data_IF_617807311308
#
_entry.id   IF_617807311308
#
_cell.length_a   1.000
_cell.length_b   1.000
_cell.length_c   1.000
_cell.angle_alpha   90.00
_cell.angle_beta   90.00
_cell.angle_gamma   90.00
#
_symmetry.space_group_name_H-M   'P 1'
#
loop_
_entity.id
_entity.type
_entity.pdbx_description
1 polymer ?
#
# COMPACT_ATOMS: atom_id res chain seq x y z
N UNK A 1 -27.56 5.97 10.89
CA UNK A 1 -26.08 6.56 10.77
C UNK A 1 -26.18 4.93 9.56
N UNK A 2 -24.94 5.73 8.72
CA UNK A 2 -25.19 4.42 7.48
C UNK A 2 -23.82 3.99 7.85
N UNK A 3 -24.02 2.60 7.41
CA UNK A 3 -22.95 1.83 7.92
C UNK A 3 -21.66 2.06 6.92
N UNK A 4 -20.62 2.93 7.09
CA UNK A 4 -19.18 3.03 7.13
C UNK A 4 -18.49 2.77 7.62
N UNK A 5 -17.34 2.33 6.53
CA UNK A 5 -17.62 1.81 4.92
C UNK A 5 -18.76 0.98 4.91
N UNK A 6 -19.79 0.83 3.62
CA UNK A 6 -20.76 -0.27 3.45
C UNK A 6 -19.59 -1.49 3.10
N UNK A 7 -19.81 -2.45 3.44
CA UNK A 7 -19.73 -3.61 3.85
C UNK A 7 -20.48 -4.71 4.48
N UNK A 8 -20.44 -6.13 4.05
CA UNK A 8 -21.38 -7.23 4.56
C UNK A 8 -19.74 -8.18 4.92
N UNK A 9 -20.04 -9.62 5.50
CA UNK A 9 -19.31 -10.63 5.97
C UNK A 9 -20.37 -11.15 5.23
N UNK A 10 -19.33 -12.08 4.21
CA UNK A 10 -20.17 -13.28 4.02
C UNK A 10 -19.40 -14.96 3.60
N UNK A 11 -20.16 -15.79 3.58
CA UNK A 11 -19.79 -16.73 3.99
C UNK A 11 -18.13 -17.34 3.45
N UNK A 12 -17.68 -16.28 2.11
CA UNK A 12 -17.21 -16.65 1.32
C UNK A 12 -15.51 -16.17 1.67
N UNK A 13 -15.93 -14.50 2.73
CA UNK A 13 -14.63 -14.13 3.70
C UNK A 13 -14.48 -14.95 4.74
N UNK A 14 -15.61 -15.30 5.33
CA UNK A 14 -15.63 -16.42 6.65
C UNK A 14 -14.62 -17.62 6.21
N UNK A 15 -14.88 -18.03 4.84
CA UNK A 15 -14.05 -19.57 4.37
C UNK A 15 -12.34 -18.91 3.94
N UNK A 16 -12.22 -18.00 3.30
CA UNK A 16 -10.92 -16.80 3.04
C UNK A 16 -10.08 -17.14 4.11
N UNK A 17 -10.53 -16.18 5.46
CA UNK A 17 -10.23 -15.71 6.42
C UNK A 17 -9.38 -17.27 7.45
N UNK A 18 -10.71 -18.55 7.40
CA UNK A 18 -10.08 -19.74 8.02
C UNK A 18 -8.88 -20.07 7.05
N UNK A 19 -9.10 -19.91 5.79
CA UNK A 19 -8.06 -20.98 5.19
C UNK A 19 -6.75 -20.24 5.48
N UNK A 20 -6.76 -18.70 4.95
CA UNK A 20 -5.44 -18.13 5.49
C UNK A 20 -4.91 -17.98 6.97
N UNK A 21 -5.88 -18.09 8.16
CA UNK A 21 -5.55 -18.15 9.63
C UNK A 21 -5.17 -19.60 9.56
N UNK A 22 -4.99 -20.68 8.88
CA UNK A 22 -4.40 -22.20 8.86
C UNK A 22 -3.24 -21.71 8.19
N UNK A 23 -3.10 -21.53 7.12
CA UNK A 23 -1.78 -21.69 6.65
C UNK A 23 -0.84 -20.49 7.47
N UNK A 24 -1.37 -19.44 8.10
CA UNK A 24 -0.49 -18.74 9.25
C UNK A 24 -0.22 -19.54 10.57
N UNK A 25 -0.97 -20.30 11.09
CA UNK A 25 -0.86 -21.29 11.90
C UNK A 25 0.20 -22.24 11.57
N UNK A 26 0.04 -22.96 10.29
CA UNK A 26 1.19 -24.41 9.99
C UNK A 26 2.95 -23.54 9.70
N UNK A 27 2.59 -22.43 9.35
CA UNK A 27 4.01 -21.17 8.89
C UNK A 27 4.24 -21.56 10.33
N UNK A 28 3.87 -20.99 11.11
CA UNK A 28 4.48 -20.22 12.40
C UNK A 28 4.97 -21.37 13.37
N UNK A 29 4.81 -22.91 13.28
CA UNK A 29 4.46 -24.11 13.46
C UNK A 29 6.22 -24.28 13.17
N UNK A 30 6.52 -23.63 12.27
CA UNK A 30 8.16 -23.92 11.27
C UNK A 30 9.22 -22.96 11.65
N UNK A 31 8.47 -22.19 12.60
CA UNK A 31 9.72 -21.27 13.48
C UNK A 31 9.62 -20.18 12.54
N UNK A 32 8.57 -20.00 11.26
CA UNK A 32 8.77 -18.63 11.24
C UNK A 32 10.17 -18.10 10.24
N UNK A 33 9.64 -16.92 9.19
CA UNK A 33 11.07 -16.78 7.96
C UNK A 33 12.14 -15.23 8.98
N UNK A 34 11.85 -15.56 10.79
CA UNK A 34 12.72 -15.01 10.92
C UNK A 34 14.14 -15.85 11.52
N UNK A 35 14.20 -17.32 10.90
CA UNK A 35 15.26 -18.26 10.84
C UNK A 35 16.16 -18.07 9.53
N UNK A 36 15.52 -17.11 8.23
CA UNK A 36 15.96 -17.36 7.12
C UNK A 36 16.15 -15.69 6.61
N UNK A 37 17.03 -14.93 6.75
CA UNK A 37 17.42 -13.32 6.41
C UNK A 37 17.52 -13.94 4.98
N UNK A 38 17.94 -13.95 4.38
CA UNK A 38 18.21 -14.07 2.85
C UNK A 38 17.10 -14.40 2.21
N UNK A 39 15.96 -15.47 2.82
CA UNK A 39 14.59 -15.49 2.21
C UNK A 39 13.85 -14.19 2.35
N UNK A 40 13.70 -13.55 3.16
CA UNK A 40 12.52 -12.15 3.87
C UNK A 40 13.75 -11.06 2.83
N UNK A 41 14.86 -11.00 2.86
CA UNK A 41 15.13 -10.28 1.73
C UNK A 41 14.71 -10.29 0.28
N UNK A 42 14.77 -11.57 -0.27
CA UNK A 42 14.26 -11.77 -1.42
C UNK A 42 13.08 -11.71 -1.30
N UNK A 43 12.09 -11.41 -0.46
CA UNK A 43 10.62 -11.62 -0.64
C UNK A 43 10.40 -9.89 -0.67
N UNK A 44 10.98 -9.56 0.19
CA UNK A 44 10.78 -7.86 0.14
C UNK A 44 11.55 -7.26 -1.16
N UNK A 45 12.25 -7.65 -1.62
CA UNK A 45 12.73 -7.30 -3.10
C UNK A 45 11.62 -7.76 -4.34
N UNK A 46 11.13 -8.89 -3.94
CA UNK A 46 10.23 -8.86 -5.07
C UNK A 46 8.65 -8.28 -4.64
N UNK A 47 8.33 -7.72 -3.21
CA UNK A 47 7.62 -7.20 -2.95
C UNK A 47 7.14 -5.83 -3.71
N UNK A 48 8.79 -5.48 -3.29
CA UNK A 48 9.33 -4.23 -3.82
C UNK A 48 8.89 -3.88 -5.23
N UNK A 49 9.03 -4.86 -6.26
CA UNK A 49 9.42 -4.76 -7.53
C UNK A 49 7.90 -5.65 -8.07
N UNK A 50 7.15 -5.89 -7.70
CA UNK A 50 5.22 -6.15 -7.66
C UNK A 50 5.22 -4.86 -7.85
N UNK A 51 5.47 -4.35 -6.74
CA UNK A 51 4.69 -3.17 -6.14
C UNK A 51 4.60 -2.16 -7.02
N UNK A 52 5.85 -1.96 -7.42
CA UNK A 52 6.22 -0.81 -8.10
C UNK A 52 5.67 -1.09 -10.04
N UNK A 53 5.84 -2.05 -10.35
CA UNK A 53 5.42 -2.86 -11.55
C UNK A 53 3.60 -2.34 -11.62
N UNK A 54 2.90 -2.54 -10.55
CA UNK A 54 1.20 -1.47 -10.38
C UNK A 54 1.40 -0.07 -11.02
N UNK A 55 2.17 0.29 -10.75
CA UNK A 55 2.52 1.64 -11.83
C UNK A 55 3.53 1.97 -12.75
N UNK A 56 3.48 0.93 -13.64
CA UNK A 56 4.14 1.09 -14.55
C UNK A 56 6.13 1.30 -14.34
N UNK A 57 6.34 1.07 -13.24
CA UNK A 57 7.95 1.06 -13.44
C UNK A 57 8.24 -0.47 -14.32
N UNK A 58 9.58 0.06 -15.16
CA UNK A 58 9.96 -1.21 -15.78
C UNK A 58 10.55 -1.54 -15.63
N UNK A 59 11.14 -1.66 -14.45
CA UNK A 59 13.01 -2.16 -14.46
C UNK A 59 12.62 -3.77 -14.10
N UNK A 60 13.13 -4.80 -14.61
CA UNK A 60 13.46 -6.21 -13.84
C UNK A 60 13.23 -6.21 -12.55
N UNK A 61 13.13 -7.63 -12.21
CA UNK A 61 13.31 -7.72 -10.96
C UNK A 61 15.10 -7.84 -10.71
N UNK A 62 16.05 -8.12 -11.43
CA UNK A 62 17.47 -8.59 -11.12
C UNK A 62 17.59 -7.25 -11.11
N UNK A 63 17.26 -5.79 -11.68
CA UNK A 63 17.46 -4.43 -11.72
C UNK A 63 17.17 -4.22 -10.64
N UNK A 64 16.39 -4.22 -10.58
CA UNK A 64 15.78 -3.78 -8.59
C UNK A 64 16.47 -4.32 -7.60
N UNK A 65 16.93 -5.99 -7.76
CA UNK A 65 17.60 -6.15 -6.79
C UNK A 65 19.35 -5.21 -7.15
N UNK A 66 19.84 -4.79 -8.07
CA UNK A 66 20.97 -4.52 -8.51
C UNK A 66 20.74 -3.19 -8.10
N UNK A 67 20.21 -1.94 -7.95
CA UNK A 67 19.56 -0.58 -7.34
C UNK A 67 19.65 -0.63 -5.89
N UNK A 68 19.19 -1.93 -5.37
CA UNK A 68 18.98 -2.44 -3.94
C UNK A 68 20.65 -2.11 -2.99
N UNK A 69 20.97 -3.09 -3.94
CA UNK A 69 22.40 -3.42 -3.59
C UNK A 69 23.71 -2.38 -3.68
N UNK A 70 23.11 -1.28 -4.45
CA UNK A 70 24.14 0.23 -4.59
C UNK A 70 24.73 -0.36 -6.02
N UNK A 71 24.44 -1.21 -6.75
CA UNK A 71 25.18 -1.38 -8.44
C UNK A 71 24.47 -0.56 -9.52
N UNK A 72 25.55 0.03 -10.32
CA UNK A 72 24.91 0.77 -11.29
C UNK A 72 23.69 0.06 -12.06
N UNK A 73 22.99 0.41 -12.59
CA UNK A 73 21.60 -0.03 -13.58
C UNK A 73 21.38 1.12 -14.70
N UNK A 74 21.12 0.41 -15.57
CA UNK A 74 20.61 1.44 -17.11
C UNK A 74 19.22 1.53 -17.07
N UNK A 75 18.41 2.47 -16.63
CA UNK A 75 17.13 2.67 -16.60
C UNK A 75 16.18 4.22 -16.64
N UNK A 76 15.47 4.41 -16.33
CA UNK A 76 15.08 5.75 -16.23
C UNK A 76 14.86 6.25 -14.53
N UNK A 77 15.82 7.62 -14.94
CA UNK A 77 15.97 8.05 -13.31
C UNK A 77 15.01 7.92 -12.22
N UNK A 78 13.38 8.32 -12.90
CA UNK A 78 11.94 8.29 -12.25
C UNK A 78 12.06 6.31 -11.82
N UNK A 79 12.32 5.77 -12.31
CA UNK A 79 12.21 4.10 -12.06
C UNK A 79 13.57 3.50 -10.94
N UNK A 80 14.80 4.27 -11.14
CA UNK A 80 15.63 3.96 -10.23
C UNK A 80 15.18 4.51 -9.42
N UNK A 81 14.91 5.65 -8.68
CA UNK A 81 14.80 6.52 -7.68
C UNK A 81 13.28 6.06 -6.68
N UNK A 82 12.41 5.50 -7.50
CA UNK A 82 11.25 4.94 -6.97
C UNK A 82 11.89 3.28 -5.98
N UNK A 83 12.61 3.24 -6.82
CA UNK A 83 13.55 1.30 -6.21
C UNK A 83 14.36 1.93 -4.70
N UNK A 84 14.90 3.20 -5.12
CA UNK A 84 15.04 2.87 -3.61
C UNK A 84 14.43 4.15 -2.62
N UNK A 85 13.39 5.14 -3.08
CA UNK A 85 12.47 5.35 -2.04
C UNK A 85 11.19 4.05 -1.72
N UNK A 86 11.20 3.15 -2.46
CA UNK A 86 10.26 2.03 -1.36
C UNK A 86 10.96 1.01 -0.86
N UNK A 87 12.33 0.88 -1.18
CA UNK A 87 13.41 0.16 -0.38
C UNK A 87 13.11 0.96 0.80
N UNK A 88 13.32 2.17 0.98
CA UNK A 88 13.58 3.26 2.54
C UNK A 88 12.46 3.00 3.35
N UNK A 89 11.07 3.25 2.30
CA UNK A 89 9.69 3.27 3.30
C UNK A 89 9.38 1.46 3.82
N UNK A 90 10.24 0.30 3.09
CA UNK A 90 10.16 -0.84 3.55
C UNK A 90 11.01 -1.16 5.11
N UNK A 91 12.05 -0.18 4.98
CA UNK A 91 12.79 0.09 5.89
C UNK A 91 12.20 0.24 7.69
N UNK A 92 11.43 0.84 7.14
CA UNK A 92 10.76 2.40 8.13
C UNK A 92 9.30 1.58 8.51
N UNK A 93 9.02 0.56 7.88
CA UNK A 93 7.71 0.01 7.75
C UNK A 93 7.10 -0.04 9.19
N UNK A 94 8.09 -0.60 9.97
CA UNK A 94 7.50 -1.04 11.38
C UNK A 94 8.13 -0.04 12.42
N UNK A 95 8.23 0.86 12.17
CA UNK A 95 8.07 2.46 12.93
C UNK A 95 7.00 3.62 12.48
N UNK A 96 6.31 2.67 11.90
CA UNK A 96 4.76 3.57 11.50
C UNK A 96 4.22 3.06 12.61
N UNK A 97 2.49 4.03 12.63
CA UNK A 97 1.62 3.92 13.36
C UNK A 97 0.76 3.97 12.13
N UNK A 98 0.33 2.33 11.91
CA UNK A 98 -1.26 1.94 10.96
C UNK A 98 -2.37 2.99 11.22
N UNK A 99 -2.62 3.16 12.56
CA UNK A 99 -3.90 4.20 12.45
C UNK A 99 -3.52 5.66 12.86
N UNK A 100 -2.50 5.90 12.23
CA UNK A 100 -2.25 7.82 11.87
C UNK A 100 -2.53 8.14 10.41
N UNK A 101 -2.97 9.07 9.94
CA UNK A 101 -3.10 9.65 8.91
C UNK A 101 -1.52 10.45 8.61
N UNK A 102 -1.04 10.54 9.49
CA UNK A 102 0.70 11.73 9.69
C UNK A 102 1.26 10.53 9.25
N UNK A 103 1.08 9.69 10.23
CA UNK A 103 2.50 8.69 9.16
C UNK A 103 2.21 7.72 8.08
N UNK A 104 0.87 7.92 7.38
CA UNK A 104 0.95 7.53 5.77
C UNK A 104 0.94 8.59 5.15
N UNK A 105 0.74 9.95 5.28
CA UNK A 105 1.59 10.99 4.44
C UNK A 105 3.53 10.93 4.81
N UNK A 106 3.79 10.51 5.68
CA UNK A 106 5.35 10.30 5.62
C UNK A 106 5.59 9.27 4.99
N UNK A 107 5.06 7.90 4.93
CA UNK A 107 5.34 6.78 4.09
C UNK A 107 5.18 7.15 2.67
N UNK A 108 3.83 7.93 2.25
CA UNK A 108 3.87 8.75 1.05
C UNK A 108 4.87 9.21 0.69
N UNK A 109 5.26 10.63 1.38
CA UNK A 109 6.75 11.36 1.32
C UNK A 109 7.61 10.34 0.83
N UNK A 110 8.22 9.70 1.57
CA UNK A 110 9.24 8.07 1.19
C UNK A 110 9.15 7.65 -0.03
N UNK A 111 7.91 7.37 -0.21
CA UNK A 111 7.84 6.73 -1.57
C UNK A 111 7.67 7.70 -2.73
N UNK A 112 7.63 8.64 -2.86
CA UNK A 112 7.43 9.44 -3.69
C UNK A 112 8.41 10.95 -3.59
N UNK A 113 9.32 10.75 -2.99
CA UNK A 113 10.35 11.80 -3.02
C UNK A 113 11.22 11.82 -4.10
N UNK A 114 11.36 12.74 -4.62
CA UNK A 114 12.43 13.51 -5.52
C UNK A 114 11.27 13.12 -6.90
N UNK A 115 10.05 12.46 -6.82
CA UNK A 115 9.24 11.81 -7.96
C UNK A 115 8.11 12.69 -7.74
N UNK A 116 7.57 13.35 -6.87
CA UNK A 116 6.06 14.17 -6.82
C UNK A 116 6.56 14.81 -6.32
N UNK A 117 5.66 16.58 -6.88
CA UNK A 117 6.31 17.57 -5.53
C UNK A 117 5.06 17.82 -4.40
N UNK A 118 4.16 17.21 -4.49
CA UNK A 118 3.12 16.95 -3.45
C UNK A 118 3.24 15.88 -2.28
N UNK A 119 4.78 15.51 -2.42
CA UNK A 119 5.07 13.96 -1.57
C UNK A 119 4.47 14.38 -0.70
N UNK A 120 3.69 13.53 0.11
CA UNK A 120 3.53 13.42 1.13
C UNK A 120 2.04 14.16 1.56
N UNK A 121 1.55 14.51 0.61
CA UNK A 121 0.24 15.90 0.85
C UNK A 121 -0.79 15.15 -0.32
N UNK A 122 -1.86 15.25 0.65
CA UNK A 122 -3.18 14.36 -0.26
C UNK A 122 -3.27 15.53 -1.22
N UNK A 123 -4.06 15.18 -2.37
CA UNK A 123 -4.32 16.06 -3.54
C UNK A 123 -5.09 17.03 -3.74
N UNK A 124 -4.80 18.24 -4.68
CA UNK A 124 -5.54 19.52 -4.30
C UNK A 124 -6.50 19.54 -5.69
N UNK A 125 -6.36 18.67 -6.62
CA UNK A 125 -6.94 18.54 -7.91
C UNK A 125 -8.09 17.51 -8.09
N UNK A 126 -8.79 17.18 -9.15
CA UNK A 126 -9.80 16.43 -9.40
C UNK A 126 -8.60 15.02 -10.08
N UNK A 127 -9.22 14.06 -9.71
CA UNK A 127 -8.23 12.26 -10.40
C UNK A 127 -9.66 11.72 -11.30
N UNK A 128 -8.85 10.61 -11.55
CA UNK A 128 -9.80 9.78 -12.33
C UNK A 128 -9.03 8.47 -12.80
N UNK A 129 -9.68 7.37 -13.15
CA UNK A 129 -8.67 6.38 -13.19
C UNK A 129 -9.07 6.03 -14.88
N UNK A 130 -8.37 5.71 -15.86
CA UNK A 130 -8.42 5.89 -17.13
C UNK A 130 -8.01 4.28 -17.52
N UNK A 131 -8.64 3.74 -18.49
CA UNK A 131 -8.47 2.45 -19.52
C UNK A 131 -8.47 2.91 -20.80
N UNK A 132 -7.19 2.63 -21.22
CA UNK A 132 -7.26 3.86 -22.39
C UNK A 132 -7.43 4.66 -22.27
N UNK A 133 -8.79 5.50 -23.08
CA UNK A 133 -9.51 6.86 -23.37
C UNK A 133 -10.48 6.47 -22.83
N UNK A 134 -11.03 5.46 -21.51
CA UNK A 134 -12.13 5.40 -21.19
C UNK A 134 -12.27 5.40 -19.69
N UNK A 135 -12.92 6.32 -19.14
CA UNK A 135 -12.91 7.06 -17.87
C UNK A 135 -13.86 5.76 -17.05
N UNK A 136 -13.10 4.82 -16.46
CA UNK A 136 -13.67 4.03 -15.43
C UNK A 136 -13.84 4.35 -13.96
N UNK A 137 -13.17 5.12 -13.71
CA UNK A 137 -13.88 5.78 -11.88
C UNK A 137 -13.33 7.23 -12.06
N UNK A 138 -14.32 8.16 -11.01
CA UNK A 138 -13.92 9.66 -10.71
C UNK A 138 -13.53 9.16 -8.98
N UNK A 139 -12.33 9.88 -9.10
CA UNK A 139 -11.94 9.94 -7.63
C UNK A 139 -13.07 11.10 -7.02
N UNK A 140 -13.57 11.10 -5.40
CA UNK A 140 -14.50 11.75 -4.98
C UNK A 140 -13.41 13.10 -4.57
N UNK A 141 -14.16 14.73 -4.63
CA UNK A 141 -13.51 15.75 -5.13
C UNK A 141 -12.47 15.89 -4.05
N UNK A 142 -11.51 16.81 -4.46
CA UNK A 142 -10.23 16.81 -3.48
C UNK A 142 -10.52 17.31 -1.99
N UNK A 143 -11.45 18.22 -2.25
CA UNK A 143 -11.78 19.20 -1.07
C UNK A 143 -12.24 17.97 0.04
N UNK A 144 -13.21 17.20 -0.48
CA UNK A 144 -13.84 15.93 0.90
C UNK A 144 -12.55 14.93 1.02
N UNK A 145 -11.63 14.82 0.56
CA UNK A 145 -10.38 13.90 0.96
C UNK A 145 -9.74 13.69 2.26
N UNK A 146 -9.59 15.03 2.84
CA UNK A 146 -9.35 14.73 4.20
C UNK A 146 -10.12 14.37 5.07
N UNK A 147 -11.46 14.96 5.02
CA UNK A 147 -12.87 14.19 5.97
C UNK A 147 -13.04 12.97 5.59
N UNK A 148 -12.56 12.61 4.26
CA UNK A 148 -12.79 11.41 4.13
C UNK A 148 -11.56 10.44 4.75
N UNK A 149 -10.58 10.65 4.34
CA UNK A 149 -9.53 9.76 5.10
C UNK A 149 -9.60 10.09 6.69
N UNK A 150 -9.72 11.23 7.45
CA UNK A 150 -10.18 10.80 8.73
C UNK A 150 -11.71 10.23 9.55
N UNK A 151 -12.52 9.67 8.75
CA UNK A 151 -13.75 8.79 8.70
C UNK A 151 -12.91 7.74 8.52
N UNK A 152 -12.32 7.67 7.69
CA UNK A 152 -11.57 6.52 7.06
C UNK A 152 -10.72 5.31 8.13
N UNK A 153 -9.64 6.48 9.03
CA UNK A 153 -9.25 5.75 9.73
C UNK A 153 -9.71 6.24 11.21
N UNK A 154 -10.59 6.91 11.81
CA UNK A 154 -11.54 6.94 12.70
C UNK A 154 -12.47 5.10 12.64
N UNK A 155 -12.83 4.91 11.63
CA UNK A 155 -13.19 3.81 11.45
C UNK A 155 -12.20 2.55 11.64
N UNK A 156 -11.53 2.74 11.30
CA UNK A 156 -10.78 1.56 11.32
C UNK A 156 -9.98 1.16 12.89
N UNK A 157 -9.97 2.55 13.35
CA UNK A 157 -9.68 2.47 15.30
C UNK A 157 -10.66 2.01 15.85
N UNK A 158 -12.00 2.74 15.52
CA UNK A 158 -13.18 2.23 16.43
C UNK A 158 -13.57 0.68 16.38
N UNK A 159 -12.99 0.06 15.00
CA UNK A 159 -13.40 -1.66 15.21
C UNK A 159 -11.95 -2.84 14.71
N UNK A 160 -10.74 -1.72 15.57
CA UNK A 160 -9.78 -2.92 15.13
C UNK A 160 -9.56 -3.99 16.39
N UNK A 161 -10.03 -3.64 17.25
CA UNK A 161 -10.37 -4.80 18.15
C UNK A 161 -11.59 -5.89 17.70
N UNK A 162 -12.82 -5.31 16.61
CA UNK A 162 -13.86 -5.96 17.16
C UNK A 162 -13.95 -6.86 15.19
N UNK A 163 -13.23 -6.52 14.53
CA UNK A 163 -13.24 -7.20 13.13
C UNK A 163 -11.71 -7.62 13.30
N UNK A 164 -11.90 -9.20 12.70
CA UNK A 164 -10.99 -9.45 12.04
C UNK A 164 -9.82 -8.61 11.42
N UNK A 165 -8.65 -8.87 10.89
CA UNK A 165 -7.60 -7.79 10.55
C UNK A 165 -7.24 -8.13 9.01
N UNK A 166 -7.97 -9.29 8.71
CA UNK A 166 -7.99 -9.54 6.89
C UNK A 166 -8.64 -8.91 6.50
N UNK A 167 -10.09 -8.51 7.08
CA UNK A 167 -11.37 -8.11 6.86
C UNK A 167 -11.24 -6.51 6.64
N UNK A 168 -10.53 -6.36 8.01
CA UNK A 168 -10.44 -4.83 8.34
C UNK A 168 -9.38 -3.94 7.05
N UNK A 169 -8.27 -4.52 6.77
CA UNK A 169 -7.14 -4.32 5.95
C UNK A 169 -7.50 -3.92 5.23
N UNK A 170 -8.84 -5.05 4.08
CA UNK A 170 -9.82 -5.48 3.13
C UNK A 170 -10.45 -3.92 3.11
N UNK A 171 -11.01 -3.14 3.61
CA UNK A 171 -11.99 -2.46 3.56
C UNK A 171 -11.21 -1.56 4.09
N UNK A 172 -10.58 -1.53 4.61
CA UNK A 172 -9.68 0.36 4.31
C UNK A 172 -9.33 -0.03 3.32
N UNK A 173 -8.38 -1.23 2.48
CA UNK A 173 -7.42 -0.80 1.39
C UNK A 173 -8.91 -0.38 0.43
N UNK A 174 -9.58 -0.99 0.43
CA UNK A 174 -10.60 -0.86 -0.72
C UNK A 174 -10.59 0.90 -0.83
N UNK A 175 -11.61 1.09 0.05
CA UNK A 175 -12.14 2.83 0.62
C UNK A 175 -10.42 3.67 0.47
N UNK A 176 -9.26 2.80 0.86
CA UNK A 176 -8.51 4.13 0.18
C UNK A 176 -8.32 3.98 -1.13
N UNK A 177 -8.51 2.89 -1.76
CA UNK A 177 -8.38 3.57 -3.25
C UNK A 177 -9.20 3.85 -3.68
N UNK A 178 -10.37 3.69 -3.74
CA UNK A 178 -11.74 4.36 -3.56
C UNK A 178 -11.21 5.96 -3.36
N UNK A 179 -11.17 6.43 -2.58
CA UNK A 179 -10.30 8.09 -2.17
C UNK A 179 -9.07 8.26 -3.09
N UNK A 180 -8.62 7.71 -3.26
CA UNK A 180 -7.42 8.07 -4.20
C UNK A 180 -7.02 9.16 -3.50
N UNK A 181 -6.33 9.16 -2.32
CA UNK A 181 -6.00 10.95 -2.02
C UNK A 181 -4.58 11.43 -2.37
N UNK A 182 -4.02 10.75 -3.18
CA UNK A 182 -2.87 11.22 -3.64
C UNK A 182 -2.71 11.50 -4.64
N UNK A 183 -1.95 12.17 -5.92
CA UNK A 183 -1.79 12.79 -6.92
C UNK A 183 -0.88 11.34 -7.77
N UNK A 184 -0.52 10.44 -7.20
CA UNK A 184 0.41 9.33 -7.33
C UNK A 184 0.65 8.40 -6.53
N UNK A 185 0.79 7.15 -6.57
CA UNK A 185 1.49 6.74 -5.30
C UNK A 185 0.38 5.84 -4.56
N UNK A 186 -1.00 6.16 -4.94
CA UNK A 186 -2.02 5.62 -4.14
C UNK A 186 -2.49 3.79 -4.60
N UNK A 187 -1.55 3.19 -5.47
CA UNK A 187 -1.46 1.60 -5.64
C UNK A 187 -0.03 1.12 -4.73
N UNK A 188 0.33 2.21 -4.13
CA UNK A 188 2.25 1.06 -3.79
C UNK A 188 1.82 0.87 -1.95
#
# INVERSE_FOLDING_TARGET
MENYPPYMITDKMLNYVSDIMKKIGEFNYFEGLNRYPELRRKTRIKSIHSSLAIENNQLSLFQVEDVINGKMVIGEKKDIQEVKNAYEAYEKIDEVNPYSVNDLKKIHGILTFLIEKDAGKFRNHGEAVYDGNIKIFVAPPHRLVPKLMDNLFNWMIENKDNVNPLILSSVFHYEFVFIHPFSDGNGR
#
